data_IF_713953020252
#
_entry.id   IF_713953020252
#
_cell.length_a   1.000
_cell.length_b   1.000
_cell.length_c   1.000
_cell.angle_alpha   90.00
_cell.angle_beta   90.00
_cell.angle_gamma   90.00
#
_symmetry.space_group_name_H-M   'P 1'
#
loop_
_entity.id
_entity.type
_entity.pdbx_description
1 polymer ?
#
# COMPACT_ATOMS: atom_id res chain seq x y z
N UNK A 1 7.52 16.13 -17.32
CA UNK A 1 7.31 17.72 -17.53
C UNK A 1 8.95 17.82 -18.28
N UNK A 2 9.41 17.17 -18.24
CA UNK A 2 11.32 17.37 -18.72
C UNK A 2 11.12 16.47 -20.28
N UNK A 3 10.60 15.36 -20.45
CA UNK A 3 10.41 14.83 -21.86
C UNK A 3 10.04 15.99 -22.66
N UNK A 4 9.06 16.97 -22.46
CA UNK A 4 8.14 17.46 -23.21
C UNK A 4 9.27 18.78 -24.00
N UNK A 5 10.14 19.24 -23.12
CA UNK A 5 11.09 20.48 -23.48
C UNK A 5 12.31 19.53 -24.42
N UNK A 6 12.98 19.01 -24.20
CA UNK A 6 14.10 18.22 -24.82
C UNK A 6 13.97 16.95 -25.87
N UNK A 7 13.24 16.43 -26.07
CA UNK A 7 12.84 14.98 -26.62
C UNK A 7 14.03 14.08 -26.55
N UNK A 8 14.64 14.21 -25.83
CA UNK A 8 15.83 13.31 -25.62
C UNK A 8 15.89 12.28 -24.27
N UNK A 9 15.41 11.08 -24.77
CA UNK A 9 14.99 10.02 -23.68
C UNK A 9 16.59 10.06 -22.92
N UNK A 10 16.96 10.31 -21.80
CA UNK A 10 18.24 9.63 -20.75
C UNK A 10 18.04 9.10 -19.84
N UNK A 11 18.88 8.82 -19.31
CA UNK A 11 18.96 7.87 -18.15
C UNK A 11 18.60 8.76 -16.91
N UNK A 12 19.29 10.60 -17.16
CA UNK A 12 18.57 11.62 -16.14
C UNK A 12 17.31 11.64 -16.11
N UNK A 13 16.29 11.77 -17.53
CA UNK A 13 14.72 11.70 -17.40
C UNK A 13 14.48 10.82 -16.15
N UNK A 14 15.47 9.28 -16.14
CA UNK A 14 14.65 8.31 -15.43
C UNK A 14 14.35 9.03 -13.93
N UNK A 15 15.86 8.79 -13.83
CA UNK A 15 16.49 9.51 -12.37
C UNK A 15 15.48 10.51 -11.81
N UNK A 16 15.11 11.60 -12.76
CA UNK A 16 14.24 12.66 -12.05
C UNK A 16 13.41 12.34 -11.58
N UNK A 17 12.22 11.50 -12.07
CA UNK A 17 11.05 10.74 -12.40
C UNK A 17 11.28 9.85 -11.48
N UNK A 18 11.98 9.33 -10.70
CA UNK A 18 12.42 8.50 -9.44
C UNK A 18 12.25 8.77 -8.57
N UNK A 19 13.42 10.40 -8.26
CA UNK A 19 13.63 11.44 -7.06
C UNK A 19 11.72 11.97 -6.70
N UNK A 20 10.67 12.03 -7.77
CA UNK A 20 9.40 12.38 -7.74
C UNK A 20 8.35 11.31 -7.09
N UNK A 21 8.95 9.81 -7.75
CA UNK A 21 7.96 9.09 -7.23
C UNK A 21 8.82 8.48 -5.62
N UNK A 22 10.01 8.65 -5.40
CA UNK A 22 10.45 8.70 -4.06
C UNK A 22 9.20 9.84 -3.08
N UNK A 23 9.14 11.27 -3.25
CA UNK A 23 8.35 12.02 -3.19
C UNK A 23 7.03 11.91 -2.66
N UNK A 24 6.15 11.42 -3.98
CA UNK A 24 5.14 11.00 -3.65
C UNK A 24 4.81 9.50 -2.45
N UNK A 25 6.16 8.75 -2.36
CA UNK A 25 5.88 7.76 -1.27
C UNK A 25 5.83 7.83 -0.06
N UNK A 26 6.96 9.30 -0.15
CA UNK A 26 7.19 10.04 1.35
C UNK A 26 6.05 10.67 2.06
N UNK A 27 5.59 11.04 1.18
CA UNK A 27 4.25 12.23 1.70
C UNK A 27 2.68 11.37 1.72
N UNK A 28 2.50 10.61 0.72
CA UNK A 28 1.14 10.45 -0.12
C UNK A 28 0.40 11.08 -0.77
N UNK A 29 1.19 12.05 -1.33
CA UNK A 29 0.65 13.07 -2.70
C UNK A 29 1.16 12.60 -3.86
N UNK A 30 0.39 13.58 -4.58
CA UNK A 30 0.68 12.76 -6.43
C UNK A 30 1.34 14.23 -6.65
N UNK A 31 2.19 13.98 -7.56
CA UNK A 31 3.70 14.31 -8.57
C UNK A 31 2.55 16.14 -9.09
N UNK A 32 1.04 16.00 -9.47
CA UNK A 32 0.75 17.06 -9.67
C UNK A 32 -0.80 16.91 -9.24
N UNK A 33 -1.26 17.65 -7.96
CA UNK A 33 -2.27 17.75 -7.53
C UNK A 33 -2.97 19.04 -7.68
N UNK A 34 -4.19 18.76 -9.02
CA UNK A 34 -4.96 20.26 -9.16
C UNK A 34 -5.98 20.52 -8.58
N UNK A 35 -5.77 19.82 -7.35
CA UNK A 35 -7.06 19.90 -5.81
C UNK A 35 -6.32 21.01 -5.06
N UNK A 36 -5.04 21.45 -5.32
CA UNK A 36 -4.20 22.13 -4.35
C UNK A 36 -4.09 23.66 -4.96
N UNK A 37 -4.13 24.44 -4.31
CA UNK A 37 -3.14 25.90 -4.45
C UNK A 37 -2.34 26.07 -5.69
N UNK A 38 -2.14 27.01 -6.66
CA UNK A 38 -0.94 27.03 -7.59
C UNK A 38 0.15 26.64 -6.94
N UNK A 39 0.76 26.98 -5.89
CA UNK A 39 1.73 26.80 -5.40
C UNK A 39 2.16 25.41 -4.83
N UNK A 40 1.09 24.63 -4.40
CA UNK A 40 1.35 23.54 -3.48
C UNK A 40 1.18 22.46 -5.12
N UNK A 41 0.75 22.92 -5.84
CA UNK A 41 0.01 21.67 -7.09
C UNK A 41 1.13 20.87 -7.62
N UNK A 42 2.46 21.76 -7.28
CA UNK A 42 3.67 21.05 -8.12
C UNK A 42 4.50 20.20 -6.74
N UNK A 43 4.09 18.84 -6.72
CA UNK A 43 4.78 18.47 -5.78
C UNK A 43 6.33 18.59 -5.56
N UNK A 44 7.06 18.83 -6.40
CA UNK A 44 8.88 18.93 -5.97
C UNK A 44 9.10 20.64 -5.53
N UNK A 45 8.23 21.07 -6.31
CA UNK A 45 8.38 23.01 -6.01
C UNK A 45 7.83 23.13 -4.19
N UNK A 46 6.94 22.34 -3.91
CA UNK A 46 6.35 22.05 -2.57
C UNK A 46 7.30 21.57 -2.04
N UNK A 47 7.58 20.33 -2.07
CA UNK A 47 8.76 19.51 -0.84
C UNK A 47 10.08 20.33 -0.90
N UNK A 48 10.41 20.74 -1.99
CA UNK A 48 11.83 21.55 -1.54
C UNK A 48 11.11 22.74 -0.44
N UNK A 49 10.43 23.69 -0.27
CA UNK A 49 9.40 24.13 0.67
C UNK A 49 9.97 23.88 1.81
N UNK A 50 8.95 22.86 2.14
CA UNK A 50 8.73 21.63 3.30
C UNK A 50 10.27 21.21 4.27
N UNK A 51 10.75 20.99 2.93
CA UNK A 51 12.19 20.09 3.20
C UNK A 51 13.57 21.23 4.13
N UNK A 52 13.08 23.12 3.77
CA UNK A 52 14.03 23.52 4.21
C UNK A 52 13.74 23.98 5.92
N UNK A 53 12.48 23.03 6.56
CA UNK A 53 12.09 23.32 7.86
C UNK A 53 11.68 22.12 8.28
N UNK A 54 12.73 21.56 9.66
CA UNK A 54 12.25 20.23 10.20
C UNK A 54 11.02 20.14 10.96
N UNK A 55 10.45 20.97 11.31
CA UNK A 55 9.19 20.99 11.99
C UNK A 55 8.14 20.98 10.69
N UNK A 56 8.36 21.41 9.63
CA UNK A 56 7.50 21.47 8.32
C UNK A 56 7.70 20.28 7.36
N UNK A 57 8.78 19.91 7.41
CA UNK A 57 9.16 18.73 6.57
C UNK A 57 8.34 17.23 7.90
N UNK A 58 8.63 17.25 9.20
CA UNK A 58 7.75 16.64 9.73
C UNK A 58 6.47 16.26 9.44
N UNK A 59 5.98 17.19 9.51
CA UNK A 59 4.69 17.58 9.08
C UNK A 59 4.06 17.00 7.59
N UNK A 60 4.75 17.40 6.54
CA UNK A 60 4.68 16.65 4.98
C UNK A 60 4.63 15.31 4.61
N UNK A 61 5.35 14.41 5.67
CA UNK A 61 5.49 13.05 5.80
C UNK A 61 4.21 12.31 5.82
N UNK A 62 3.93 11.41 5.08
CA UNK A 62 2.37 11.10 5.16
C UNK A 62 2.23 10.50 6.72
N UNK A 63 0.80 10.83 7.11
CA UNK A 63 0.32 10.49 8.57
C UNK A 63 0.34 8.92 8.35
N UNK A 64 -0.10 8.02 7.77
CA UNK A 64 0.86 6.45 7.48
C UNK A 64 1.36 5.50 7.80
N UNK A 65 2.47 6.60 7.99
CA UNK A 65 3.85 6.20 8.30
C UNK A 65 4.01 6.21 9.65
N UNK A 66 4.56 5.50 10.74
CA UNK A 66 4.42 5.64 12.22
C UNK A 66 5.86 6.19 12.35
N UNK A 67 5.92 7.34 12.59
CA UNK A 67 7.21 8.03 12.64
C UNK A 67 7.76 8.22 14.13
N UNK A 68 9.18 6.97 14.15
CA UNK A 68 10.09 7.03 15.40
C UNK A 68 11.35 7.81 15.08
N UNK A 69 12.15 7.95 15.40
CA UNK A 69 13.66 8.50 15.63
C UNK A 69 14.31 7.47 14.65
N UNK A 70 14.35 6.26 14.21
CA UNK A 70 14.93 5.36 13.38
C UNK A 70 14.49 5.51 12.02
N UNK A 71 12.75 5.52 11.84
CA UNK A 71 11.85 5.32 10.61
C UNK A 71 12.60 6.97 10.28
N UNK A 72 12.32 8.63 10.84
CA UNK A 72 12.71 9.64 10.85
C UNK A 72 14.11 10.09 10.57
N UNK A 73 14.98 8.92 10.43
CA UNK A 73 16.58 9.05 10.27
C UNK A 73 16.67 8.72 8.46
N UNK A 74 15.56 7.69 8.38
CA UNK A 74 15.29 6.90 6.90
C UNK A 74 14.74 7.98 6.44
N UNK A 75 13.57 8.45 6.53
CA UNK A 75 12.72 9.28 5.86
C UNK A 75 13.78 10.59 5.20
N UNK A 76 14.70 10.88 6.09
CA UNK A 76 15.70 12.09 5.98
C UNK A 76 16.65 12.07 5.02
N UNK A 77 16.69 10.76 4.94
CA UNK A 77 18.15 9.90 3.55
C UNK A 77 17.54 10.20 2.83
N UNK A 78 16.74 9.09 2.36
CA UNK A 78 15.39 8.84 1.17
C UNK A 78 15.27 10.68 0.40
N UNK A 79 14.70 11.60 1.38
CA UNK A 79 14.62 12.79 0.96
C UNK A 79 15.35 13.39 0.63
N UNK A 80 16.54 13.82 1.01
CA UNK A 80 18.13 14.00 0.69
C UNK A 80 18.03 13.55 -1.14
N UNK A 81 18.48 12.23 -0.92
CA UNK A 81 18.62 11.66 -2.20
C UNK A 81 17.57 11.70 -3.43
N UNK A 82 16.23 11.91 -2.85
CA UNK A 82 15.22 12.33 -3.54
C UNK A 82 14.98 13.85 -4.28
N UNK A 83 15.64 14.93 -3.51
CA UNK A 83 16.17 16.21 -3.74
C UNK A 83 17.39 16.26 -4.58
N UNK A 84 18.33 15.12 -5.05
CA UNK A 84 18.88 15.46 -5.75
C UNK A 84 18.94 14.71 -7.21
N UNK A 85 18.24 13.40 -6.88
CA UNK A 85 17.48 12.59 -8.06
C UNK A 85 16.48 13.83 -8.78
N UNK A 86 15.78 14.67 -8.04
CA UNK A 86 14.99 15.96 -8.62
C UNK A 86 15.50 17.10 -9.29
N UNK A 87 16.53 17.12 -9.34
CA UNK A 87 17.41 18.51 -9.33
C UNK A 87 17.22 19.27 -10.94
N UNK A 88 16.86 19.86 -10.90
CA UNK A 88 16.46 20.64 -12.28
C UNK A 88 17.36 20.72 -13.17
N UNK A 89 18.93 21.09 -13.00
CA UNK A 89 20.05 20.70 -13.83
C UNK A 89 20.12 19.04 -13.88
N UNK A 90 20.59 18.19 -14.84
CA UNK A 90 20.53 16.72 -15.14
C UNK A 90 22.17 16.45 -14.45
N UNK A 91 22.96 17.03 -14.53
CA UNK A 91 24.38 16.96 -14.45
C UNK A 91 24.54 16.81 -12.78
N UNK A 92 23.42 17.34 -12.23
CA UNK A 92 24.10 17.74 -10.65
C UNK A 92 22.71 16.35 -9.97
N UNK A 93 22.17 15.64 -10.87
CA UNK A 93 21.53 14.24 -10.62
C UNK A 93 22.45 12.85 -10.36
N UNK A 94 22.16 12.40 -9.45
CA UNK A 94 23.03 11.59 -9.12
C UNK A 94 23.02 10.22 -10.24
N UNK A 95 24.06 9.01 -10.70
CA UNK A 95 23.91 8.37 -11.13
C UNK A 95 22.91 7.21 -10.63
N UNK A 96 21.75 6.15 -11.19
CA UNK A 96 20.90 5.27 -10.43
C UNK A 96 21.88 4.48 -9.88
N UNK A 97 22.84 4.10 -10.14
CA UNK A 97 23.53 3.50 -8.87
C UNK A 97 23.86 3.64 -7.83
N UNK A 98 24.46 5.14 -7.81
CA UNK A 98 24.53 5.69 -6.13
C UNK A 98 23.19 5.50 -5.85
N UNK A 99 21.68 5.99 -6.39
CA UNK A 99 20.65 5.73 -5.67
C UNK A 99 20.38 4.63 -5.40
N UNK A 100 20.72 3.63 -5.79
CA UNK A 100 20.57 2.22 -5.20
C UNK A 100 21.07 1.78 -3.95
N UNK A 101 22.74 2.19 -4.18
CA UNK A 101 23.67 1.80 -3.13
C UNK A 101 22.94 2.64 -1.74
N UNK A 102 22.58 4.37 -1.69
CA UNK A 102 22.19 5.12 -1.07
C UNK A 102 20.78 4.05 -0.36
N UNK A 103 19.39 3.41 -1.08
CA UNK A 103 18.73 3.14 -0.48
C UNK A 103 18.95 1.94 -0.34
N UNK A 104 19.80 0.82 -0.54
CA UNK A 104 20.33 -0.25 -0.13
C UNK A 104 20.35 -0.52 1.09
N UNK A 105 21.61 0.54 1.81
CA UNK A 105 21.77 0.79 3.01
C UNK A 105 21.04 0.97 4.13
N UNK A 106 19.36 1.50 3.92
CA UNK A 106 18.86 1.74 4.58
C UNK A 106 17.31 0.35 4.30
N UNK A 107 17.68 -1.04 3.46
CA UNK A 107 16.94 -1.94 3.58
C UNK A 107 17.49 -2.89 4.19
N UNK A 108 19.14 -2.91 4.26
CA UNK A 108 19.43 -3.44 5.51
C UNK A 108 19.63 -3.65 7.01
N UNK A 109 19.01 -2.19 7.34
CA UNK A 109 18.41 -1.84 8.39
C UNK A 109 17.10 -1.78 8.86
N UNK A 110 16.44 -1.93 8.14
CA UNK A 110 14.68 -2.54 7.91
C UNK A 110 14.78 -3.38 8.75
N UNK A 111 14.12 -3.47 9.77
CA UNK A 111 12.93 -4.59 10.24
C UNK A 111 11.36 -4.70 10.04
N UNK A 112 11.06 -5.68 9.06
CA UNK A 112 9.45 -6.06 9.31
C UNK A 112 8.94 -5.73 10.83
N UNK A 113 7.92 -5.04 10.94
CA UNK A 113 7.01 -4.48 12.07
C UNK A 113 6.87 -6.32 12.30
N UNK A 114 6.93 -7.01 13.45
CA UNK A 114 6.07 -8.58 13.71
C UNK A 114 4.47 -7.80 13.57
N UNK A 115 3.58 -7.61 12.83
CA UNK A 115 2.29 -7.78 12.85
C UNK A 115 2.12 -8.96 13.49
N UNK A 116 1.79 -9.05 15.19
CA UNK A 116 1.32 -10.25 15.42
C UNK A 116 0.35 -11.07 14.71
N UNK A 117 0.75 -12.47 14.33
CA UNK A 117 -0.06 -12.83 13.49
C UNK A 117 -0.99 -13.49 13.91
N UNK A 118 -1.53 -13.15 15.20
CA UNK A 118 -2.75 -13.52 15.66
C UNK A 118 -3.67 -12.61 16.31
N UNK A 119 -3.86 -11.17 15.90
CA UNK A 119 -4.67 -10.50 15.46
C UNK A 119 -5.83 -10.27 14.33
N UNK A 120 -5.01 -11.37 12.99
CA UNK A 120 -6.06 -10.94 11.60
C UNK A 120 -6.71 -12.39 11.67
N UNK A 121 -6.93 -13.51 12.12
CA UNK A 121 -7.81 -14.23 12.06
C UNK A 121 -8.44 -14.84 13.35
N UNK A 122 -8.44 -14.51 14.28
CA UNK A 122 -9.18 -14.63 15.85
C UNK A 122 -9.26 -16.05 15.89
N UNK A 123 -7.82 -16.73 15.58
CA UNK A 123 -7.57 -18.28 15.67
C UNK A 123 -6.40 -18.48 16.18
N UNK A 124 -6.86 -18.63 18.18
CA UNK A 124 -5.78 -18.74 18.89
C UNK A 124 -5.35 -20.08 18.41
N UNK A 125 -3.84 -20.18 18.15
CA UNK A 125 -3.34 -21.75 17.50
C UNK A 125 -2.95 -22.56 18.69
N UNK A 126 -3.24 -21.81 20.24
CA UNK A 126 -2.33 -22.48 21.39
C UNK A 126 -3.68 -23.88 21.73
N UNK A 127 -4.76 -22.86 21.16
CA UNK A 127 -6.26 -23.82 21.51
C UNK A 127 -6.39 -25.25 20.84
N UNK A 128 -6.45 -26.21 21.57
CA UNK A 128 -6.55 -27.77 21.13
C UNK A 128 -7.95 -27.05 20.47
N UNK A 129 -8.50 -28.30 19.40
CA UNK A 129 -9.48 -28.66 18.96
C UNK A 129 -10.90 -28.81 19.90
N UNK A 130 -11.07 -29.61 21.23
CA UNK A 130 -11.60 -29.71 22.12
C UNK A 130 -12.02 -28.59 22.92
N UNK A 131 -11.20 -28.17 22.75
CA UNK A 131 -11.65 -26.31 24.00
C UNK A 131 -11.26 -25.17 22.70
N UNK A 132 -11.34 -25.44 21.59
CA UNK A 132 -11.69 -24.53 20.47
C UNK A 132 -13.46 -24.59 20.49
N UNK A 133 -13.92 -25.99 20.42
CA UNK A 133 -15.29 -26.41 20.25
C UNK A 133 -15.84 -25.85 21.04
N UNK A 134 -15.41 -26.32 22.41
CA UNK A 134 -16.16 -25.55 24.08
C UNK A 134 -16.63 -24.26 23.76
N UNK A 135 -15.33 -23.31 23.30
CA UNK A 135 -15.69 -22.24 23.09
C UNK A 135 -16.59 -21.46 22.65
N UNK A 136 -16.70 -22.02 21.53
CA UNK A 136 -18.01 -21.68 20.22
C UNK A 136 -19.38 -22.25 20.66
N UNK A 137 -19.46 -23.58 21.34
CA UNK A 137 -20.61 -23.64 21.97
C UNK A 137 -21.26 -22.77 23.26
N UNK A 138 -20.49 -22.23 23.94
CA UNK A 138 -20.41 -21.33 24.63
C UNK A 138 -20.98 -19.82 24.65
N UNK A 139 -20.45 -19.67 22.76
CA UNK A 139 -20.82 -18.31 22.47
C UNK A 139 -22.07 -18.30 21.75
N UNK A 140 -22.45 -19.23 21.80
CA UNK A 140 -23.79 -20.12 20.93
C UNK A 140 -25.03 -19.90 22.57
N UNK A 141 -25.01 -20.19 23.30
CA UNK A 141 -26.03 -20.05 23.87
C UNK A 141 -26.16 -18.31 25.08
N UNK A 142 -25.41 -17.58 24.14
CA UNK A 142 -25.24 -16.27 24.82
C UNK A 142 -25.99 -15.19 23.64
N UNK A 143 -26.71 -15.50 23.02
CA UNK A 143 -27.59 -14.53 22.42
C UNK A 143 -28.74 -14.87 21.85
N UNK A 144 -29.60 -14.70 23.54
CA UNK A 144 -30.97 -14.60 23.29
C UNK A 144 -31.34 -12.69 24.44
N UNK A 145 -31.92 -11.75 23.73
CA UNK A 145 -32.15 -10.90 23.61
C UNK A 145 -31.24 -10.05 24.19
N UNK A 146 -30.95 -8.68 23.37
CA UNK A 146 -32.49 -7.64 22.78
C UNK A 146 -31.46 -7.23 21.46
N UNK A 147 -32.62 -7.15 20.56
CA UNK A 147 -32.46 -6.35 19.38
C UNK A 147 -32.89 -4.68 19.08
N UNK A 148 -32.02 -3.89 18.36
CA UNK A 148 -32.63 -3.25 17.92
C UNK A 148 -31.53 -2.31 16.50
N UNK A 149 -31.14 -2.85 15.18
CA UNK A 149 -31.78 -2.43 14.15
C UNK A 149 -30.23 -1.64 13.96
N UNK A 150 -29.94 -1.19 12.53
CA UNK A 150 -30.31 -2.14 11.30
C UNK A 150 -29.18 -1.75 10.40
N UNK A 151 -29.21 -3.01 9.39
CA UNK A 151 -29.69 -3.19 8.19
C UNK A 151 -29.52 -4.48 7.31
N UNK A 152 -30.34 -5.27 7.34
CA UNK A 152 -30.98 -5.94 6.29
C UNK A 152 -30.11 -6.92 5.06
N UNK A 153 -30.21 -7.88 4.77
CA UNK A 153 -31.50 -8.92 4.50
C UNK A 153 -31.38 -10.32 4.97
N UNK A 154 -32.13 -10.94 5.15
CA UNK A 154 -32.46 -12.55 6.09
C UNK A 154 -32.27 -14.11 5.18
N UNK A 155 -32.19 -14.94 5.77
CA UNK A 155 -32.26 -16.24 5.83
C UNK A 155 -33.51 -16.49 4.74
N UNK A 156 -33.31 -17.73 4.22
CA UNK A 156 -34.34 -19.04 4.24
C UNK A 156 -33.83 -20.18 4.44
N UNK A 157 -33.55 -20.64 5.32
CA UNK A 157 -33.44 -22.64 5.57
C UNK A 157 -34.12 -23.12 4.66
N UNK A 158 -32.93 -24.16 4.37
CA UNK A 158 -33.46 -25.72 4.39
C UNK A 158 -31.95 -26.48 3.59
N UNK A 159 -32.07 -27.12 4.76
CA UNK A 159 -31.38 -28.15 4.17
C UNK A 159 -31.95 -29.35 2.95
N UNK A 160 -30.47 -29.34 2.49
CA UNK A 160 -29.96 -30.59 1.27
C UNK A 160 -29.23 -30.34 0.49
N UNK A 161 -28.07 -31.19 0.75
CA UNK A 161 -27.07 -31.39 -0.67
C UNK A 161 -25.89 -30.22 -1.47
N UNK A 162 -24.69 -30.24 -1.06
CA UNK A 162 -23.85 -29.68 -1.32
C UNK A 162 -23.15 -29.97 -2.86
N UNK A 163 -24.01 -29.51 -3.82
CA UNK A 163 -23.86 -29.88 -5.22
C UNK A 163 -24.58 -28.38 -5.73
N UNK A 164 -23.83 -27.65 -6.36
CA UNK A 164 -24.00 -26.61 -7.15
C UNK A 164 -24.97 -27.17 -8.32
N UNK A 165 -26.47 -26.38 -8.87
CA UNK A 165 -27.07 -27.05 -9.72
C UNK A 165 -25.96 -26.21 -11.16
N UNK A 166 -26.36 -27.61 -12.01
CA UNK A 166 -25.78 -27.40 -13.74
C UNK A 166 -25.83 -26.11 -14.14
N UNK A 167 -25.01 -25.10 -14.80
CA UNK A 167 -25.56 -23.94 -15.42
C UNK A 167 -26.49 -24.64 -16.90
N UNK A 168 -27.32 -23.11 -16.83
CA UNK A 168 -28.21 -23.38 -18.14
C UNK A 168 -26.93 -23.26 -19.54
N UNK A 169 -27.34 -24.47 -20.21
CA UNK A 169 -26.20 -24.63 -21.32
C UNK A 169 -25.48 -25.46 -21.17
N UNK A 170 -25.00 -25.80 -20.59
CA UNK A 170 -23.91 -27.06 -20.31
C UNK A 170 -24.54 -28.45 -21.12
N UNK A 171 -23.96 -29.26 -22.13
CA UNK A 171 -23.77 -30.17 -23.05
C UNK A 171 -24.40 -31.24 -22.26
N UNK A 172 -25.62 -32.41 -23.05
CA UNK A 172 -25.38 -33.39 -22.34
C UNK A 172 -25.39 -35.19 -22.67
N UNK A 173 -24.62 -34.62 -23.69
CA UNK A 173 -23.27 -35.54 -24.00
C UNK A 173 -22.28 -34.95 -24.67
N UNK A 174 -20.53 -35.69 -24.23
CA UNK A 174 -19.84 -35.71 -25.19
C UNK A 174 -19.48 -36.76 -26.12
N UNK A 175 -19.82 -37.05 -27.35
CA UNK A 175 -19.79 -37.77 -28.16
C UNK A 175 -18.57 -37.28 -29.18
N UNK A 176 -17.60 -38.40 -29.13
CA UNK A 176 -16.43 -38.10 -29.66
C UNK A 176 -16.06 -37.73 -31.38
N UNK A 177 -16.75 -37.25 -31.94
CA UNK A 177 -17.11 -36.81 -33.32
C UNK A 177 -16.61 -35.12 -33.67
N UNK A 178 -16.94 -34.32 -32.32
CA UNK A 178 -16.79 -32.92 -32.98
C UNK A 178 -15.24 -32.17 -32.27
N UNK A 179 -14.18 -32.98 -33.35
CA UNK A 179 -12.97 -32.69 -33.43
C UNK A 179 -12.61 -32.92 -34.56
N UNK A 180 -12.96 -31.96 -36.09
CA UNK A 180 -12.10 -31.15 -36.90
C UNK A 180 -12.04 -30.44 -36.95
#
# INVERSE_FOLDING_TARGET
>A
YLFAVTGRVTTKVDVFSFGVILMELMTGRKALDDSQPEDSMHLVAWFRRMYIDKDSFRKAIDPTIDINEETLASIHTVAELASHCSAREPYQRPDMGHAVNVLSSLVEQWKPSDTNSEDIYGIDLDLSLPQALKKWQAYEGASQLESSSSSLLPSLDNTQTSIPNRPYGFADSFTSADGR
#
